data_IF_653063845626
#
_entry.id   IF_653063845626
#
_cell.length_a   1.000
_cell.length_b   1.000
_cell.length_c   1.000
_cell.angle_alpha   90.00
_cell.angle_beta   90.00
_cell.angle_gamma   90.00
#
_symmetry.space_group_name_H-M   'P 1'
#
loop_
_entity.id
_entity.type
_entity.pdbx_description
1 polymer ?
#
# COMPACT_ATOMS: atom_id res chain seq x y z
N UNK A 1 -7.82 -9.85 -5.38
CA UNK A 1 -5.85 -9.27 -5.44
C UNK A 1 -5.69 -7.85 -4.83
N UNK A 2 -4.13 -8.41 -4.86
CA UNK A 2 -3.63 -7.38 -3.88
C UNK A 2 -2.37 -6.34 -4.45
N UNK A 3 -2.62 -5.09 -4.04
CA UNK A 3 -1.22 -4.34 -4.77
C UNK A 3 -0.74 -3.46 -3.18
N UNK A 4 1.03 -4.26 -3.88
CA UNK A 4 2.23 -3.57 -2.87
C UNK A 4 1.95 -1.94 -3.34
N UNK A 5 2.09 -0.96 -2.57
CA UNK A 5 1.72 0.65 -2.97
C UNK A 5 3.29 1.19 -2.22
N UNK A 6 4.18 1.57 -3.15
CA UNK A 6 5.18 2.67 -1.99
C UNK A 6 5.38 3.96 -2.77
N UNK A 7 5.87 4.49 -1.56
CA UNK A 7 5.84 5.82 -2.18
C UNK A 7 7.54 6.09 -2.16
N UNK A 8 7.70 6.39 -3.23
CA UNK A 8 8.90 6.85 -3.62
C UNK A 8 9.54 8.73 -3.90
N UNK A 9 8.40 9.28 -4.20
CA UNK A 9 9.19 10.93 -3.79
C UNK A 9 8.63 11.59 -2.77
N UNK A 10 8.88 12.80 -2.32
CA UNK A 10 9.07 13.43 -1.39
C UNK A 10 7.27 14.52 -1.86
N UNK A 11 6.77 15.02 -0.75
CA UNK A 11 5.16 16.09 -0.89
C UNK A 11 5.90 17.53 -1.15
N UNK A 12 7.16 17.98 -0.83
CA UNK A 12 7.52 19.24 -1.46
C UNK A 12 6.62 20.02 -2.52
N UNK A 13 5.84 20.80 -2.41
CA UNK A 13 5.14 21.50 -3.31
C UNK A 13 3.78 20.56 -4.17
N UNK A 14 3.61 19.14 -3.60
CA UNK A 14 2.07 18.61 -3.51
C UNK A 14 0.94 19.20 -3.21
N UNK A 15 -0.19 19.09 -3.75
CA UNK A 15 -1.37 19.91 -3.54
C UNK A 15 -1.71 19.00 -2.08
N UNK A 16 -2.24 19.71 -1.30
CA UNK A 16 -2.83 19.58 -0.29
C UNK A 16 -3.90 18.33 -0.08
N UNK A 17 -4.39 17.98 -1.19
CA UNK A 17 -5.43 16.56 -1.41
C UNK A 17 -4.48 15.11 -1.44
N UNK A 18 -3.62 15.72 -2.35
CA UNK A 18 -2.64 14.43 -2.86
C UNK A 18 -1.96 14.06 -1.51
N UNK A 19 -1.65 14.70 -0.28
CA UNK A 19 -1.16 14.94 0.96
C UNK A 19 -2.03 13.96 1.62
N UNK A 20 -3.12 14.26 1.63
CA UNK A 20 -4.12 13.92 2.51
C UNK A 20 -4.66 12.31 2.26
N UNK A 21 -5.11 12.22 0.87
CA UNK A 21 -4.60 10.77 0.38
C UNK A 21 -3.23 10.23 0.53
N UNK A 22 -2.46 10.52 0.68
CA UNK A 22 -1.36 9.17 0.91
C UNK A 22 -0.81 9.59 2.29
N UNK A 23 -1.50 10.64 3.10
CA UNK A 23 -1.96 9.87 4.52
C UNK A 23 -3.28 8.97 4.97
N UNK A 24 -4.22 8.68 4.24
CA UNK A 24 -5.31 7.91 4.25
C UNK A 24 -4.77 6.73 3.83
N UNK A 25 -3.94 6.53 2.74
CA UNK A 25 -3.34 5.17 2.46
C UNK A 25 -1.86 5.33 3.59
N UNK A 26 -1.95 5.74 4.77
CA UNK A 26 -0.41 5.65 5.59
C UNK A 26 0.60 5.44 4.71
N UNK A 27 0.94 5.91 4.06
CA UNK A 27 2.30 6.28 3.25
C UNK A 27 2.68 7.77 3.93
N UNK A 28 3.13 7.62 5.23
CA UNK A 28 3.86 8.92 5.84
C UNK A 28 5.23 9.16 5.61
N UNK A 29 6.22 7.87 5.52
CA UNK A 29 7.46 8.29 4.60
C UNK A 29 7.51 8.05 3.97
N UNK A 30 8.80 8.40 2.74
CA UNK A 30 9.56 7.91 1.47
C UNK A 30 9.97 6.35 2.04
N UNK A 31 9.66 5.35 1.03
CA UNK A 31 10.49 4.38 1.07
C UNK A 31 9.15 3.81 2.28
N UNK A 32 8.24 4.14 2.24
CA UNK A 32 6.86 3.62 2.99
C UNK A 32 6.57 2.68 1.96
N UNK A 33 5.81 1.37 2.40
CA UNK A 33 5.02 0.21 1.94
C UNK A 33 3.82 0.14 1.92
N UNK A 34 2.71 -0.32 1.59
CA UNK A 34 1.75 -0.35 2.12
C UNK A 34 0.73 -1.57 1.10
N UNK A 35 0.21 -2.05 1.89
CA UNK A 35 -0.64 -3.51 1.13
C UNK A 35 -2.06 -2.67 1.12
N UNK A 36 -2.93 -2.96 0.08
CA UNK A 36 -4.28 -2.75 -0.67
C UNK A 36 -4.99 -3.12 -1.03
N UNK A 37 -6.29 -3.49 -0.87
CA UNK A 37 -7.09 -4.87 -1.08
C UNK A 37 -7.36 -3.88 -2.87
N UNK A 38 -7.59 -4.85 -4.00
CA UNK A 38 -8.21 -4.08 -5.32
C UNK A 38 -9.62 -3.65 -5.06
N UNK A 39 -10.38 -2.77 -4.95
CA UNK A 39 -11.29 -1.93 -4.88
C UNK A 39 -11.45 -0.75 -5.61
N UNK A 40 -12.48 -0.56 -6.27
CA UNK A 40 -12.71 0.94 -6.98
C UNK A 40 -12.76 1.68 -6.41
N UNK A 41 -12.69 1.91 -4.98
CA UNK A 41 -12.30 3.21 -4.35
C UNK A 41 -10.72 3.58 -4.52
N UNK A 42 -10.17 2.25 -4.08
CA UNK A 42 -8.37 2.45 -3.92
C UNK A 42 -7.95 2.68 -5.35
N UNK A 43 -8.39 2.07 -5.73
CA UNK A 43 -7.87 2.51 -7.34
C UNK A 43 -7.80 3.93 -7.80
N UNK A 44 -9.15 4.74 -7.21
CA UNK A 44 -9.50 5.60 -7.69
C UNK A 44 -8.62 6.78 -7.06
N UNK A 45 -7.96 6.21 -5.46
CA UNK A 45 -7.16 7.23 -4.92
C UNK A 45 -5.86 7.11 -5.00
N UNK A 46 -5.16 5.64 -5.62
CA UNK A 46 -3.91 5.06 -6.40
C UNK A 46 -3.92 6.15 -8.02
N UNK A 47 -4.88 6.50 -8.52
CA UNK A 47 -4.87 7.24 -9.85
C UNK A 47 -4.60 8.50 -9.54
N UNK A 48 -4.85 9.13 -8.25
CA UNK A 48 -4.90 10.64 -7.61
C UNK A 48 -3.35 10.62 -7.28
N UNK A 49 -3.02 9.84 -6.61
CA UNK A 49 -1.12 9.42 -5.94
C UNK A 49 -0.57 9.03 -7.40
N UNK A 50 -0.39 9.21 -8.03
CA UNK A 50 0.24 7.97 -9.31
C UNK A 50 1.63 8.79 -9.35
N UNK A 51 2.01 9.97 -9.40
CA UNK A 51 3.23 10.74 -9.85
C UNK A 51 3.75 10.57 -8.46
N UNK A 52 3.31 10.01 -7.55
CA UNK A 52 4.06 10.00 -6.18
C UNK A 52 4.35 8.39 -5.67
N UNK A 53 3.75 7.67 -6.05
CA UNK A 53 3.53 6.32 -5.61
C UNK A 53 3.93 5.38 -6.80
N UNK A 54 4.34 4.28 -6.60
CA UNK A 54 4.28 3.27 -7.77
C UNK A 54 3.54 2.03 -6.86
N UNK A 55 2.62 1.61 -7.74
CA UNK A 55 2.50 0.18 -7.36
C UNK A 55 2.11 -0.95 -7.95
N UNK A 56 1.87 -2.26 -7.92
CA UNK A 56 2.25 -3.26 -8.62
C UNK A 56 1.36 -4.42 -7.62
N UNK A 57 1.02 -5.75 -8.84
CA UNK A 57 0.18 -6.76 -8.06
C UNK A 57 1.21 -7.31 -7.40
N UNK A 58 0.86 -7.75 -5.62
CA UNK A 58 1.88 -8.33 -4.97
C UNK A 58 1.13 -9.71 -5.21
N UNK A 59 2.48 -10.83 -5.21
CA UNK A 59 2.45 -12.08 -5.06
C UNK A 59 2.45 -12.70 -3.58
N UNK A 60 1.74 -13.56 -3.47
CA UNK A 60 1.73 -14.27 -2.31
C UNK A 60 2.89 -14.88 -1.11
N UNK A 61 3.83 -14.90 -2.69
CA UNK A 61 5.63 -15.25 -1.82
C UNK A 61 5.81 -13.59 -1.32
N UNK A 62 6.04 -12.70 -1.87
CA UNK A 62 6.23 -11.10 -2.09
C UNK A 62 5.73 -10.79 -0.42
N UNK A 63 3.87 -10.96 -0.35
CA UNK A 63 3.01 -10.71 0.74
C UNK A 63 3.76 -11.97 1.67
N UNK A 64 4.68 -12.45 2.03
CA UNK A 64 5.52 -13.76 3.02
C UNK A 64 6.08 -13.22 3.15
N UNK A 65 7.18 -12.54 2.63
CA UNK A 65 8.76 -12.12 2.66
C UNK A 65 8.15 -10.54 3.36
N UNK A 66 7.72 -9.89 3.07
CA UNK A 66 7.36 -8.45 3.80
C UNK A 66 6.69 -9.03 5.16
N UNK A 67 5.82 -9.63 5.57
CA UNK A 67 5.23 -9.92 6.89
C UNK A 67 5.93 -10.60 8.07
N UNK A 68 7.16 -11.36 7.10
CA UNK A 68 8.07 -12.10 8.39
C UNK A 68 9.22 -11.07 8.11
N UNK A 69 9.75 -9.66 7.62
CA UNK A 69 10.51 -8.85 7.93
C UNK A 69 9.91 -7.76 8.47
N UNK A 70 8.59 -7.68 8.67
CA UNK A 70 8.04 -6.43 9.73
C UNK A 70 7.22 -7.30 10.97
N UNK A 71 8.48 -8.64 11.44
CA UNK A 71 7.50 -8.83 12.81
C UNK A 71 6.89 -10.01 12.79
N UNK A 72 5.62 -9.90 11.87
CA UNK A 72 4.76 -10.77 12.11
C UNK A 72 4.61 -12.17 11.90
N UNK A 73 4.92 -12.46 13.13
CA UNK A 73 4.66 -14.20 12.77
C UNK A 73 3.98 -15.33 12.48
N UNK A 74 2.56 -14.30 12.46
CA UNK A 74 1.10 -15.28 11.73
C UNK A 74 0.96 -15.10 10.68
N UNK A 75 2.04 -15.42 9.24
CA UNK A 75 1.84 -14.81 7.81
C UNK A 75 0.89 -15.54 7.54
N UNK A 76 0.09 -17.16 7.34
CA UNK A 76 -0.91 -17.33 7.09
C UNK A 76 -1.98 -16.97 7.98
N UNK A 77 -2.24 -16.41 8.64
CA UNK A 77 -3.74 -15.61 9.14
C UNK A 77 -3.84 -14.52 8.56
N UNK A 78 -2.56 -13.36 8.97
CA UNK A 78 -2.69 -12.33 7.89
C UNK A 78 -2.86 -12.27 6.33
N UNK A 79 -2.24 -13.24 5.82
CA UNK A 79 -2.41 -13.75 4.16
C UNK A 79 -4.40 -13.94 3.94
N UNK A 80 -4.72 -14.81 5.09
CA UNK A 80 -5.96 -14.90 5.20
C UNK A 80 -7.24 -13.98 5.18
N UNK A 81 -6.77 -12.71 6.50
CA UNK A 81 -7.41 -11.80 6.52
C UNK A 81 -7.18 -10.36 5.59
N UNK A 82 -6.08 -10.52 4.98
CA UNK A 82 -5.78 -9.70 3.99
C UNK A 82 -6.96 -10.43 2.78
N UNK A 83 -6.94 -11.35 2.72
CA UNK A 83 -7.99 -11.94 1.35
C UNK A 83 -9.45 -12.02 1.55
N UNK A 84 -9.57 -11.87 3.12
CA UNK A 84 -10.96 -12.07 3.44
C UNK A 84 -11.29 -10.42 3.56
N UNK A 85 -10.84 -9.32 3.50
CA UNK A 85 -11.48 -8.05 3.18
C UNK A 85 -12.56 -7.92 4.82
N UNK A 86 -12.13 -7.61 5.69
CA UNK A 86 -12.06 -6.90 6.72
C UNK A 86 -10.92 -6.37 7.71
#
# INVERSE_FOLDING_TARGET
MMYAVIRIRGTIGARREIRDTLKMLNLLRINSCTIIPETPSYKGMLQKVKDYVTWGEASDETLALLLKRNGVENVEEAIKKLKEGV
#
